data_IF_970625706854
#
_entry.id   IF_970625706854
#
_cell.length_a   1.000
_cell.length_b   1.000
_cell.length_c   1.000
_cell.angle_alpha   90.00
_cell.angle_beta   90.00
_cell.angle_gamma   90.00
#
_symmetry.space_group_name_H-M   'P 1'
#
loop_
_entity.id
_entity.type
_entity.pdbx_description
1 polymer ?
#
# COMPACT_ATOMS: atom_id res chain seq x y z
N UNK A 1 27.86 12.01 -5.96
CA UNK A 1 27.53 11.53 -6.14
C UNK A 1 27.85 9.80 -6.12
N UNK A 2 26.94 9.25 -5.23
CA UNK A 2 28.05 7.53 -5.12
C UNK A 2 27.75 6.71 -6.59
N UNK A 3 28.35 5.95 -6.79
CA UNK A 3 28.52 5.20 -8.29
C UNK A 3 27.45 4.48 -7.97
N UNK A 4 26.41 3.79 -7.13
CA UNK A 4 25.23 3.73 -7.46
C UNK A 4 24.23 4.65 -7.69
N UNK A 5 24.64 5.91 -7.25
CA UNK A 5 23.41 6.45 -7.72
C UNK A 5 23.71 6.91 -9.08
N UNK A 6 24.72 7.27 -9.44
CA UNK A 6 25.17 7.57 -11.07
C UNK A 6 24.73 6.41 -11.61
N UNK A 7 25.00 5.10 -11.75
CA UNK A 7 24.39 4.17 -12.07
C UNK A 7 22.64 3.73 -12.41
N UNK A 8 22.03 4.16 -11.33
CA UNK A 8 20.52 4.51 -11.18
C UNK A 8 20.18 5.60 -12.26
N UNK A 9 21.11 6.64 -12.11
CA UNK A 9 19.84 7.58 -12.81
C UNK A 9 20.55 7.52 -14.33
N UNK A 10 21.49 6.53 -14.95
CA UNK A 10 21.74 5.97 -15.77
C UNK A 10 20.82 4.94 -16.18
N UNK A 11 20.35 4.29 -15.32
CA UNK A 11 18.98 3.05 -15.46
C UNK A 11 18.11 4.16 -15.93
N UNK A 12 17.49 4.80 -15.15
CA UNK A 12 16.48 5.51 -15.19
C UNK A 12 16.34 6.25 -16.95
N UNK A 13 17.76 6.65 -17.16
CA UNK A 13 17.86 7.47 -18.41
C UNK A 13 17.64 6.37 -19.94
N UNK A 14 18.08 5.24 -19.63
CA UNK A 14 17.85 4.10 -20.39
C UNK A 14 16.83 3.50 -20.35
N UNK A 15 15.93 3.28 -19.34
CA UNK A 15 14.46 2.87 -19.15
C UNK A 15 13.40 3.93 -18.71
N UNK A 16 13.24 4.36 -19.74
CA UNK A 16 12.08 5.62 -19.18
C UNK A 16 10.54 5.23 -18.82
N UNK A 17 10.64 4.15 -19.53
CA UNK A 17 8.87 3.12 -19.26
C UNK A 17 8.70 2.66 -18.25
N UNK A 18 10.31 2.52 -16.92
CA UNK A 18 9.61 1.91 -15.99
C UNK A 18 10.14 3.18 -14.54
N UNK A 19 10.08 4.07 -15.58
CA UNK A 19 10.12 5.24 -14.43
C UNK A 19 8.14 5.74 -13.74
N UNK A 20 8.41 5.98 -12.51
CA UNK A 20 6.93 6.28 -12.00
C UNK A 20 6.10 6.93 -13.19
N UNK A 21 6.81 8.10 -13.84
CA UNK A 21 5.56 9.62 -14.24
C UNK A 21 5.55 8.59 -15.58
N UNK A 22 5.24 7.71 -16.25
CA UNK A 22 5.64 7.58 -17.75
C UNK A 22 5.03 6.30 -17.57
N UNK A 23 4.96 5.37 -17.14
CA UNK A 23 4.03 4.15 -17.91
C UNK A 23 4.20 3.21 -16.44
N UNK A 24 3.50 3.01 -14.87
CA UNK A 24 3.31 2.08 -14.24
C UNK A 24 2.63 1.28 -14.62
N UNK A 25 2.28 -0.17 -14.68
CA UNK A 25 1.40 -0.96 -14.35
C UNK A 25 1.07 -0.62 -13.42
N UNK A 26 -0.50 -0.53 -12.82
CA UNK A 26 -0.83 -0.34 -11.66
C UNK A 26 -1.02 -2.00 -10.71
N UNK A 27 0.31 -1.78 -10.43
CA UNK A 27 0.39 -3.45 -9.51
C UNK A 27 0.35 -3.18 -8.14
N UNK A 28 0.87 -1.69 -7.54
CA UNK A 28 1.17 -1.10 -6.47
C UNK A 28 0.58 -0.38 -6.09
N UNK A 29 -1.05 -0.24 -6.26
CA UNK A 29 -2.41 0.37 -6.10
C UNK A 29 -2.11 0.85 -4.71
N UNK A 30 -1.65 -0.19 -3.52
CA UNK A 30 -2.13 0.21 -2.25
C UNK A 30 -0.49 0.96 -2.16
N UNK A 31 0.27 1.02 -2.15
CA UNK A 31 1.66 1.86 -2.09
C UNK A 31 1.41 3.21 -2.55
N UNK A 32 1.36 2.90 -3.91
CA UNK A 32 0.76 4.19 -4.53
C UNK A 32 0.05 5.45 -3.82
N UNK A 33 -1.11 4.63 -3.39
CA UNK A 33 -2.03 5.32 -1.98
C UNK A 33 -1.99 5.91 -1.22
N UNK A 34 -1.06 4.95 -0.30
CA UNK A 34 -0.52 5.62 0.63
C UNK A 34 0.32 6.86 0.70
N UNK A 35 1.59 6.75 -0.54
CA UNK A 35 2.55 7.97 -1.05
C UNK A 35 1.81 8.88 -1.28
N UNK A 36 0.60 8.42 -2.05
CA UNK A 36 -0.50 10.25 -2.62
C UNK A 36 -0.70 10.63 -1.60
N UNK A 37 -1.70 10.27 -0.73
CA UNK A 37 -1.94 10.19 0.63
C UNK A 37 -0.88 11.19 1.57
N UNK A 38 0.21 11.01 1.82
CA UNK A 38 1.54 11.51 2.46
C UNK A 38 1.56 12.55 1.92
N UNK A 39 1.57 13.07 0.37
CA UNK A 39 1.86 14.41 -0.79
C UNK A 39 0.41 14.97 -0.17
N UNK A 40 -0.41 14.45 -0.11
CA UNK A 40 -1.73 15.19 -0.31
C UNK A 40 -2.04 16.34 0.80
N UNK A 41 -2.12 18.00 0.69
CA UNK A 41 -2.43 18.79 1.11
C UNK A 41 -3.39 19.08 2.76
N UNK A 42 -3.78 17.39 2.63
CA UNK A 42 -4.88 17.48 4.02
C UNK A 42 -4.61 15.93 4.70
N UNK A 43 -3.21 15.57 4.67
CA UNK A 43 -2.65 14.40 5.18
C UNK A 43 -2.95 14.41 6.23
N UNK A 44 -2.89 13.40 7.17
CA UNK A 44 -2.72 13.17 8.37
C UNK A 44 -1.74 12.98 8.90
N UNK A 45 -0.40 13.75 7.85
CA UNK A 45 1.50 13.51 8.22
C UNK A 45 2.04 15.07 7.68
N UNK A 46 1.80 15.81 8.62
CA UNK A 46 1.97 17.08 8.31
C UNK A 46 4.07 17.04 8.08
N UNK A 47 4.36 18.40 7.09
CA UNK A 47 5.80 17.98 6.50
C UNK A 47 6.81 18.10 7.87
N UNK A 48 6.95 18.94 8.69
CA UNK A 48 7.35 18.77 9.91
C UNK A 48 7.57 17.31 10.68
N UNK A 49 6.36 16.88 10.65
CA UNK A 49 6.37 15.43 10.99
C UNK A 49 7.31 13.93 10.30
N UNK A 50 6.86 14.32 9.01
CA UNK A 50 7.90 13.21 8.13
C UNK A 50 9.37 13.88 7.83
N UNK A 51 10.00 15.26 8.33
CA UNK A 51 11.11 15.53 8.53
C UNK A 51 11.89 15.06 9.73
N UNK A 52 10.96 15.01 10.96
CA UNK A 52 11.48 14.56 12.06
C UNK A 52 11.40 13.22 11.75
N UNK A 53 10.54 12.54 11.32
CA UNK A 53 10.32 10.94 11.00
C UNK A 53 11.98 10.57 10.35
N UNK A 54 11.71 10.95 9.52
CA UNK A 54 13.12 10.72 8.43
C UNK A 54 14.50 10.95 9.17
N UNK A 55 14.36 11.66 10.17
CA UNK A 55 15.72 11.66 11.01
C UNK A 55 16.03 11.11 12.57
N UNK A 56 15.00 10.15 12.52
CA UNK A 56 14.61 9.52 13.79
C UNK A 56 14.86 8.43 13.82
N UNK A 57 16.29 7.95 13.73
CA UNK A 57 16.63 6.58 13.92
C UNK A 57 16.87 6.62 15.36
N UNK A 58 16.95 5.01 15.60
CA UNK A 58 16.88 5.18 17.18
C UNK A 58 15.89 5.55 17.92
N UNK A 59 14.82 6.52 17.44
CA UNK A 59 14.25 7.45 18.77
C UNK A 59 12.52 7.23 18.19
N UNK A 60 11.70 7.02 19.44
CA UNK A 60 10.30 6.72 18.75
C UNK A 60 9.73 8.52 18.83
N UNK A 61 8.91 7.53 17.48
CA UNK A 61 8.36 8.86 16.81
C UNK A 61 6.86 8.69 17.18
N UNK A 62 6.12 9.59 17.49
CA UNK A 62 4.64 9.48 17.94
C UNK A 62 3.45 10.96 16.71
N UNK A 63 2.67 10.29 16.80
CA UNK A 63 2.11 11.12 16.19
C UNK A 63 0.70 11.22 16.76
N UNK A 64 0.60 12.20 16.60
CA UNK A 64 -0.90 12.82 17.90
C UNK A 64 -2.13 12.43 16.80
N UNK A 65 -3.20 12.14 17.64
CA UNK A 65 -4.50 11.57 16.88
C UNK A 65 -5.65 12.23 18.19
N UNK A 66 -6.33 12.92 17.54
CA UNK A 66 -7.31 13.38 18.37
C UNK A 66 -8.12 12.40 18.05
N UNK A 67 -9.21 12.12 19.43
CA UNK A 67 -10.12 10.96 19.39
C UNK A 67 -11.56 12.00 19.36
N UNK A 68 -12.33 11.47 18.75
CA UNK A 68 -13.53 11.94 18.19
C UNK A 68 -14.41 10.84 18.94
N UNK A 69 -14.85 11.01 20.49
CA UNK A 69 -15.51 10.75 21.42
C UNK A 69 -16.60 10.71 21.10
N UNK A 70 -17.30 10.85 20.57
CA UNK A 70 -19.15 10.86 20.09
C UNK A 70 -19.36 12.03 19.40
N UNK A 71 -20.82 12.35 19.59
CA UNK A 71 -21.97 13.71 19.24
C UNK A 71 -21.95 14.07 20.59
N UNK A 72 -21.68 15.64 20.77
CA UNK A 72 -22.09 16.38 21.84
C UNK A 72 -23.75 16.06 22.02
N UNK A 73 -24.30 15.90 23.51
CA UNK A 73 -25.98 16.13 23.69
C UNK A 73 -26.27 17.52 23.56
N UNK A 74 -26.97 17.64 22.88
CA UNK A 74 -27.85 19.05 22.53
C UNK A 74 -29.15 18.90 23.92
N UNK A 75 -29.12 19.69 24.58
CA UNK A 75 -30.05 20.14 25.90
C UNK A 75 -31.10 20.82 25.15
N UNK A 76 -32.45 20.55 25.22
CA UNK A 76 -33.58 21.25 24.80
C UNK A 76 -33.97 22.68 26.10
N UNK A 77 -33.11 22.28 26.92
CA UNK A 77 -33.51 23.37 28.67
C UNK A 77 -32.58 24.28 28.40
N UNK A 78 -32.57 25.00 28.64
CA UNK A 78 -31.20 26.46 29.11
C UNK A 78 -31.08 26.11 30.06
N UNK A 79 -29.82 25.62 30.06
CA UNK A 79 -28.82 25.76 31.33
C UNK A 79 -27.88 26.72 31.68
N UNK A 80 -27.23 26.80 32.64
CA UNK A 80 -26.13 28.00 33.12
C UNK A 80 -24.95 27.09 33.23
N UNK A 81 -25.18 25.77 33.39
CA UNK A 81 -23.84 24.95 33.10
C UNK A 81 -23.90 24.50 32.05
N UNK A 82 -22.04 24.69 31.08
CA UNK A 82 -22.22 24.38 29.72
C UNK A 82 -21.81 23.30 30.57
N UNK A 83 -22.16 21.71 29.67
CA UNK A 83 -21.58 20.14 29.95
C UNK A 83 -20.20 20.60 29.49
N UNK A 84 -19.29 19.88 29.71
CA UNK A 84 -18.19 20.03 29.26
C UNK A 84 -17.82 18.63 28.67
N UNK A 85 -17.25 18.76 27.54
CA UNK A 85 -16.61 17.92 26.47
C UNK A 85 -15.24 18.19 26.80
N UNK A 86 -14.49 17.63 27.15
CA UNK A 86 -12.81 17.37 27.02
C UNK A 86 -12.88 16.11 26.00
N UNK A 87 -12.26 16.72 24.85
CA UNK A 87 -11.79 16.22 23.57
C UNK A 87 -10.48 15.97 23.93
N UNK A 88 -10.15 14.45 24.50
CA UNK A 88 -8.89 13.43 24.61
C UNK A 88 -8.06 13.78 23.16
N UNK A 89 -7.04 14.05 23.60
CA UNK A 89 -5.63 13.14 21.79
C UNK A 89 -5.01 12.82 22.56
N UNK A 90 -4.71 11.77 21.73
CA UNK A 90 -4.11 10.59 21.96
C UNK A 90 -2.51 10.37 21.26
N UNK A 91 -1.58 9.93 21.76
CA UNK A 91 -0.41 9.75 21.19
C UNK A 91 -0.32 8.39 20.55
N UNK A 92 -0.14 8.33 18.86
CA UNK A 92 0.56 6.87 18.48
C UNK A 92 1.88 6.54 18.71
N UNK A 93 1.95 5.60 18.95
CA UNK A 93 3.75 5.61 18.62
C UNK A 93 3.59 4.46 17.10
N UNK A 94 4.52 5.02 16.51
CA UNK A 94 4.56 4.29 15.16
C UNK A 94 5.87 3.57 15.17
N UNK A 95 5.14 2.69 14.83
CA UNK A 95 5.47 0.84 14.53
C UNK A 95 6.51 0.68 12.96
N UNK A 96 7.91 0.75 13.43
CA UNK A 96 8.74 0.86 12.26
C UNK A 96 8.73 -0.60 11.31
N UNK A 97 8.94 -1.49 10.29
CA UNK A 97 9.06 -2.11 9.70
C UNK A 97 10.00 -1.95 8.79
N UNK A 98 11.56 -3.41 9.11
CA UNK A 98 12.98 -2.32 7.97
C UNK A 98 12.17 -3.65 7.20
N UNK A 99 13.16 -2.99 5.74
CA UNK A 99 12.76 -3.92 4.37
C UNK A 99 14.14 -3.56 3.52
N UNK A 100 14.68 -4.76 3.33
CA UNK A 100 15.95 -4.64 2.82
C UNK A 100 15.68 -5.61 1.88
N UNK A 101 16.69 -5.28 0.63
CA UNK A 101 17.25 -6.35 -0.97
C UNK A 101 18.26 -5.67 -1.21
N UNK A 102 18.62 -7.03 -2.02
CA UNK A 102 19.93 -6.56 -2.92
C UNK A 102 20.05 -8.00 -3.68
N UNK A 103 21.55 -7.14 -4.79
CA UNK A 103 21.72 -8.38 -5.53
C UNK A 103 23.29 -8.58 -5.82
N UNK A 104 24.24 -9.54 -5.81
CA UNK A 104 25.39 -9.43 -6.29
C UNK A 104 25.78 -9.23 -8.07
N UNK A 105 26.95 -8.78 -8.54
CA UNK A 105 27.30 -8.68 -9.91
C UNK A 105 28.90 -9.34 -9.32
N UNK A 106 29.40 -10.09 -10.60
CA UNK A 106 30.57 -10.85 -10.68
C UNK A 106 31.51 -10.04 -11.78
N UNK A 107 32.24 -9.10 -11.96
CA UNK A 107 32.65 -8.63 -13.08
C UNK A 107 33.11 -9.42 -14.28
N UNK A 108 34.33 -10.56 -13.63
CA UNK A 108 34.73 -11.22 -14.52
C UNK A 108 34.15 -12.07 -15.33
N UNK A 109 32.55 -12.58 -14.79
CA UNK A 109 31.95 -13.66 -15.29
C UNK A 109 31.51 -12.70 -16.60
N UNK A 110 31.41 -11.10 -17.23
CA UNK A 110 30.72 -10.13 -18.63
C UNK A 110 32.50 -10.37 -19.37
N UNK A 111 33.42 -10.81 -18.81
CA UNK A 111 34.76 -10.27 -19.70
C UNK A 111 34.68 -10.88 -21.21
N UNK A 112 34.04 -12.29 -20.83
CA UNK A 112 34.05 -13.21 -22.65
C UNK A 112 32.74 -13.59 -22.87
N UNK A 113 31.59 -13.04 -22.34
CA UNK A 113 30.47 -13.08 -22.75
C UNK A 113 29.42 -12.39 -23.44
N UNK A 114 28.13 -13.27 -23.72
CA UNK A 114 27.51 -12.43 -24.77
C UNK A 114 26.60 -11.41 -24.22
N UNK A 115 26.21 -11.85 -23.12
CA UNK A 115 25.67 -10.64 -21.71
C UNK A 115 26.72 -9.97 -21.52
N UNK A 116 26.56 -8.52 -21.69
CA UNK A 116 26.69 -7.23 -21.26
C UNK A 116 26.67 -7.19 -19.48
N UNK A 117 27.74 -6.70 -18.43
CA UNK A 117 27.34 -6.40 -17.38
C UNK A 117 26.32 -5.43 -17.17
N UNK A 118 25.84 -4.23 -17.84
CA UNK A 118 25.01 -3.51 -18.16
C UNK A 118 23.73 -3.85 -18.09
N UNK A 119 23.45 -5.04 -19.34
CA UNK A 119 22.59 -5.66 -19.36
C UNK A 119 22.08 -6.56 -18.38
N UNK A 120 22.77 -7.14 -17.71
CA UNK A 120 22.37 -7.97 -16.16
C UNK A 120 22.25 -7.15 -15.08
N UNK A 121 22.96 -5.96 -15.23
CA UNK A 121 22.53 -4.90 -13.80
C UNK A 121 21.15 -4.46 -13.83
N UNK A 122 20.74 -4.16 -15.42
CA UNK A 122 19.52 -3.82 -15.81
C UNK A 122 18.66 -4.40 -15.39
N UNK A 123 18.20 -6.07 -15.81
CA UNK A 123 17.52 -7.32 -15.50
C UNK A 123 17.41 -6.85 -13.55
N UNK A 124 18.65 -7.22 -13.16
CA UNK A 124 18.32 -7.40 -11.55
C UNK A 124 18.56 -6.37 -11.40
N UNK A 125 18.29 -4.95 -11.20
CA UNK A 125 18.00 -3.87 -10.94
C UNK A 125 16.18 -3.72 -10.90
N UNK A 126 15.93 -4.18 -12.16
CA UNK A 126 14.34 -4.03 -12.58
C UNK A 126 13.80 -5.27 -10.95
N UNK A 127 14.07 -6.44 -11.24
CA UNK A 127 13.24 -7.48 -10.12
C UNK A 127 13.65 -7.17 -8.54
N UNK A 128 14.60 -6.31 -8.53
CA UNK A 128 14.85 -5.85 -6.90
C UNK A 128 13.80 -5.09 -6.64
N UNK A 129 13.83 -3.86 -7.90
CA UNK A 129 12.64 -2.55 -7.01
C UNK A 129 11.15 -3.24 -7.17
N UNK A 130 10.99 -4.31 -8.31
CA UNK A 130 9.96 -5.07 -8.19
C UNK A 130 9.42 -5.56 -6.72
N UNK A 131 10.32 -6.87 -6.26
CA UNK A 131 10.16 -7.24 -5.19
C UNK A 131 9.85 -6.10 -3.88
N UNK A 132 10.94 -5.24 -3.79
CA UNK A 132 11.41 -4.20 -2.93
C UNK A 132 9.19 -3.62 -2.99
N UNK A 133 8.86 -3.30 -3.94
CA UNK A 133 7.55 -2.75 -4.16
C UNK A 133 6.66 -3.53 -3.80
N UNK A 134 6.43 -5.02 -4.04
CA UNK A 134 5.65 -5.87 -3.77
C UNK A 134 5.68 -5.79 -2.41
N UNK A 135 6.62 -5.91 -1.67
CA UNK A 135 6.61 -6.21 -0.33
C UNK A 135 6.07 -5.12 0.29
N UNK A 136 6.53 -3.63 0.16
CA UNK A 136 5.86 -2.65 0.57
C UNK A 136 4.22 -3.10 -0.07
N UNK A 137 3.46 -2.93 -0.94
CA UNK A 137 2.58 -2.96 -1.34
C UNK A 137 1.48 -4.11 -0.31
N UNK A 138 2.10 -4.80 -0.25
CA UNK A 138 1.89 -5.73 0.64
C UNK A 138 1.67 -5.27 2.33
N UNK A 139 2.69 -4.64 2.82
CA UNK A 139 2.55 -4.12 3.41
C UNK A 139 1.10 -3.26 3.70
N UNK A 140 1.15 -2.24 2.87
CA UNK A 140 0.15 -1.40 2.88
C UNK A 140 -1.15 -2.21 3.02
N UNK A 141 -1.43 -2.98 1.81
CA UNK A 141 -2.41 -4.20 2.13
C UNK A 141 -2.84 -4.30 3.47
N UNK A 142 -1.80 -5.08 4.56
CA UNK A 142 -1.84 -5.21 5.95
C UNK A 142 -2.45 -4.48 6.61
N UNK A 143 -1.77 -3.20 6.43
CA UNK A 143 -1.79 -1.72 7.03
C UNK A 143 -3.50 -1.14 7.04
N UNK A 144 -4.22 -1.17 5.74
CA UNK A 144 -5.47 -1.34 5.47
C UNK A 144 -6.46 -2.35 5.87
N UNK A 145 -5.81 -3.48 6.31
CA UNK A 145 -6.68 -5.10 7.30
C UNK A 145 -6.50 -4.86 8.34
N UNK A 146 -5.44 -4.32 9.14
CA UNK A 146 -5.44 -4.08 9.97
C UNK A 146 -6.21 -2.90 10.58
N UNK A 147 -6.08 -1.71 10.14
CA UNK A 147 -7.19 -0.38 9.88
C UNK A 147 -8.40 -0.55 10.06
N UNK A 148 -9.10 -1.45 9.33
CA UNK A 148 -10.62 -1.78 9.10
C UNK A 148 -11.53 -1.35 10.22
N UNK A 149 -12.40 -0.55 9.73
CA UNK A 149 -13.38 -0.46 10.83
C UNK A 149 -14.20 -1.83 11.51
N UNK A 150 -14.40 -1.29 12.54
CA UNK A 150 -15.42 -2.71 13.33
C UNK A 150 -16.72 -2.44 13.73
N UNK A 151 -17.13 -0.82 13.03
CA UNK A 151 -18.56 -0.63 13.64
C UNK A 151 -18.92 0.08 12.14
N UNK A 152 -20.29 -0.20 11.87
CA UNK A 152 -20.67 0.50 11.04
C UNK A 152 -22.39 1.71 11.59
N UNK A 153 -22.42 2.52 11.78
CA UNK A 153 -23.39 3.45 11.94
C UNK A 153 -24.65 3.32 11.07
N UNK A 154 -24.38 3.13 9.61
CA UNK A 154 -25.51 2.58 8.11
C UNK A 154 -24.53 1.73 7.43
N UNK A 155 -24.85 0.67 7.35
CA UNK A 155 -24.63 -0.51 6.14
C UNK A 155 -25.49 -0.24 4.98
N UNK A 156 -26.73 0.51 5.09
CA UNK A 156 -27.35 0.04 4.06
C UNK A 156 -28.47 -1.27 4.28
N UNK A 157 -28.31 -2.11 3.02
CA UNK A 157 -29.33 -3.06 2.67
C UNK A 157 -28.05 -4.09 3.17
N UNK A 158 -26.81 -3.57 3.44
CA UNK A 158 -25.76 -4.89 3.37
C UNK A 158 -25.77 -5.25 4.67
N UNK A 159 -25.23 -6.73 4.57
CA UNK A 159 -24.70 -7.11 5.95
C UNK A 159 -23.45 -7.13 6.21
N UNK A 160 -23.22 -6.32 7.47
CA UNK A 160 -21.91 -5.92 7.76
C UNK A 160 -21.08 -7.33 9.06
N UNK A 161 -20.61 -8.54 8.85
CA UNK A 161 -20.02 -9.77 9.50
C UNK A 161 -18.42 -9.16 9.49
N UNK A 162 -17.87 -9.71 10.47
CA UNK A 162 -16.35 -10.03 10.45
C UNK A 162 -15.29 -8.93 10.62
N UNK A 163 -16.50 -7.57 10.71
CA UNK A 163 -15.71 -6.29 10.22
C UNK A 163 -15.53 -6.37 8.41
N UNK A 164 -16.46 -6.82 7.67
CA UNK A 164 -16.33 -6.50 6.34
C UNK A 164 -17.82 -6.16 5.83
N UNK A 165 -18.42 -5.27 5.07
CA UNK A 165 -19.64 -5.34 4.23
C UNK A 165 -19.91 -6.80 3.33
N UNK A 166 -20.54 -7.51 3.49
CA UNK A 166 -20.71 -8.48 2.63
C UNK A 166 -21.63 -8.63 1.29
N UNK A 167 -21.31 -8.22 0.36
CA UNK A 167 -21.98 -7.74 -0.78
C UNK A 167 -22.66 -8.88 -1.42
N UNK A 168 -23.50 -8.87 -1.96
CA UNK A 168 -24.50 -10.09 -2.92
C UNK A 168 -24.14 -10.11 -4.07
N UNK A 169 -23.59 -10.65 -5.14
CA UNK A 169 -23.53 -11.00 -6.48
C UNK A 169 -24.13 -10.09 -6.92
N UNK A 170 -25.74 -9.70 -6.89
CA UNK A 170 -26.59 -9.15 -7.40
C UNK A 170 -25.97 -7.94 -7.26
N UNK A 171 -25.72 -7.20 -6.34
CA UNK A 171 -25.18 -5.96 -5.73
C UNK A 171 -24.18 -5.55 -5.98
N UNK A 172 -23.43 -6.23 -6.76
CA UNK A 172 -21.56 -6.15 -6.92
C UNK A 172 -21.91 -4.85 -7.72
N UNK A 173 -22.97 -3.83 -8.84
CA UNK A 173 -22.59 -3.06 -8.85
C UNK A 173 -23.22 -1.97 -8.63
N UNK A 174 -24.32 -1.76 -7.87
CA UNK A 174 -25.09 -0.82 -6.90
C UNK A 174 -23.77 -0.49 -5.64
N UNK A 175 -23.21 -1.29 -4.86
CA UNK A 175 -22.06 -1.14 -4.09
C UNK A 175 -21.30 -0.26 -4.21
N UNK A 176 -20.79 0.16 -5.82
CA UNK A 176 -20.05 1.23 -5.83
C UNK A 176 -20.31 2.82 -5.86
N UNK A 177 -21.72 2.91 -6.26
CA UNK A 177 -22.43 3.71 -5.87
C UNK A 177 -23.34 3.96 -4.34
N UNK A 178 -23.33 2.61 -3.75
CA UNK A 178 -23.79 2.96 -2.19
C UNK A 178 -22.68 3.25 -1.19
N UNK A 179 -21.26 3.28 -1.92
CA UNK A 179 -20.08 3.57 -0.65
C UNK A 179 -20.24 4.94 -0.05
N UNK A 180 -20.25 5.81 -0.99
CA UNK A 180 -20.55 7.10 -0.81
C UNK A 180 -21.61 7.60 0.24
N UNK A 181 -22.64 7.07 0.02
CA UNK A 181 -23.78 7.36 1.60
C UNK A 181 -23.01 6.65 2.69
N UNK A 182 -22.87 5.44 2.51
CA UNK A 182 -22.05 4.32 3.83
C UNK A 182 -21.04 5.79 4.61
N UNK A 183 -19.65 6.01 3.42
CA UNK A 183 -19.16 6.65 4.19
C UNK A 183 -19.52 7.61 4.71
N UNK A 184 -20.63 8.91 4.00
CA UNK A 184 -21.22 9.83 4.70
C UNK A 184 -22.16 9.60 5.92
N UNK A 185 -23.00 8.45 6.18
CA UNK A 185 -23.54 8.11 7.26
C UNK A 185 -22.44 7.92 8.39
N UNK A 186 -21.01 7.24 8.17
CA UNK A 186 -20.59 7.20 9.24
C UNK A 186 -19.04 8.34 9.45
N UNK A 187 -19.90 10.39 8.89
CA UNK A 187 -18.72 10.86 8.94
C UNK A 187 -17.87 11.10 8.32
N UNK A 188 -17.70 11.02 7.33
CA UNK A 188 -16.78 10.46 6.02
C UNK A 188 -16.78 10.82 4.69
N UNK A 189 -17.51 12.30 4.68
CA UNK A 189 -18.40 12.97 3.43
C UNK A 189 -17.23 13.38 2.49
N UNK A 190 -15.71 13.17 2.60
CA UNK A 190 -14.56 13.56 1.49
C UNK A 190 -14.60 12.85 0.00
N UNK A 191 -13.42 12.99 -0.57
CA UNK A 191 -13.18 12.08 -1.72
C UNK A 191 -13.18 10.40 -0.90
N UNK A 192 -13.08 9.85 -1.38
CA UNK A 192 -13.40 8.14 -1.52
C UNK A 192 -12.10 7.33 -2.28
N UNK A 193 -10.86 7.03 -1.96
CA UNK A 193 -10.02 5.76 -2.21
C UNK A 193 -10.79 4.58 -2.45
N UNK A 194 -10.88 3.82 -3.60
CA UNK A 194 -11.23 2.39 -3.74
C UNK A 194 -9.70 1.33 -3.81
N UNK A 195 -9.53 0.99 -2.88
CA UNK A 195 -7.66 0.12 -3.22
C UNK A 195 -8.38 -1.22 -3.53
N UNK A 196 -8.54 -2.29 -4.37
CA UNK A 196 -9.31 -3.34 -5.34
C UNK A 196 -8.53 -4.40 -5.88
N UNK A 197 -8.76 -5.06 -6.09
CA UNK A 197 -7.98 -6.75 -6.61
C UNK A 197 -8.78 -6.35 -8.57
N UNK A 198 -8.46 -7.73 -8.68
CA UNK A 198 -8.73 -8.03 -10.53
C UNK A 198 -10.38 -8.07 -10.53
N UNK A 199 -10.63 -8.44 -9.24
CA UNK A 199 -12.46 -8.54 -9.44
C UNK A 199 -12.99 -7.46 -9.19
N UNK A 200 -12.51 -6.83 -8.72
CA UNK A 200 -13.33 -5.19 -8.99
C UNK A 200 -12.92 -4.70 -10.36
N UNK A 201 -12.10 -5.18 -11.20
CA UNK A 201 -11.38 -4.30 -12.42
C UNK A 201 -12.91 -4.40 -13.18
N UNK A 202 -13.29 -5.37 -13.37
CA UNK A 202 -14.20 -5.85 -14.10
C UNK A 202 -15.57 -5.25 -14.02
N UNK A 203 -15.96 -4.77 -12.67
CA UNK A 203 -16.84 -3.82 -12.20
C UNK A 203 -16.67 -2.32 -12.57
N UNK A 204 -15.27 -1.97 -12.34
CA UNK A 204 -14.84 -0.62 -12.63
C UNK A 204 -15.04 -0.27 -14.14
N UNK A 205 -14.64 -1.34 -15.20
CA UNK A 205 -14.77 -1.26 -16.72
C UNK A 205 -16.55 -1.11 -17.37
N UNK A 206 -17.41 -1.81 -16.17
CA UNK A 206 -18.65 -1.76 -16.38
C UNK A 206 -19.29 -0.06 -16.27
N UNK A 207 -18.80 0.79 -15.29
CA UNK A 207 -18.75 1.99 -14.66
C UNK A 207 -17.75 2.98 -15.86
N UNK A 208 -16.90 2.23 -16.40
CA UNK A 208 -15.94 3.22 -17.26
C UNK A 208 -16.95 4.18 -17.98
N UNK A 209 -18.40 3.20 -18.15
CA UNK A 209 -18.93 3.82 -19.51
C UNK A 209 -19.65 5.37 -19.27
N UNK A 210 -19.76 5.16 -17.77
CA UNK A 210 -19.88 6.70 -17.16
C UNK A 210 -18.90 7.86 -16.43
N UNK A 211 -17.49 6.73 -16.53
CA UNK A 211 -17.08 7.76 -15.38
C UNK A 211 -15.40 8.43 -16.87
N UNK A 212 -14.83 9.13 -15.64
CA UNK A 212 -13.54 9.87 -16.30
C UNK A 212 -12.11 9.09 -16.24
N UNK A 213 -11.55 8.75 -17.60
CA UNK A 213 -10.16 8.04 -17.27
C UNK A 213 -9.78 8.84 -17.57
N UNK A 214 -8.54 8.35 -16.41
CA UNK A 214 -7.25 9.34 -16.64
C UNK A 214 -6.27 9.02 -17.39
N UNK A 215 -5.89 8.91 -18.73
CA UNK A 215 -4.77 8.56 -19.42
C UNK A 215 -3.32 7.91 -18.93
N UNK A 216 -3.29 9.52 -18.14
CA UNK A 216 -1.80 9.90 -17.62
C UNK A 216 -0.98 8.99 -16.30
N UNK A 217 -2.48 8.75 -15.60
CA UNK A 217 -2.10 8.12 -14.12
C UNK A 217 -2.75 6.29 -14.41
N UNK A 218 -3.32 6.37 -15.69
CA UNK A 218 -4.37 4.84 -15.66
C UNK A 218 -4.91 5.07 -14.27
N UNK A 219 -5.73 5.89 -14.08
CA UNK A 219 -6.65 5.88 -13.17
C UNK A 219 -7.78 6.17 -13.45
N UNK A 220 -9.16 5.71 -12.74
CA UNK A 220 -10.63 5.85 -13.08
C UNK A 220 -11.09 6.67 -11.55
N UNK A 221 -11.92 7.70 -12.13
CA UNK A 221 -12.45 8.97 -11.34
C UNK A 221 -14.02 8.30 -11.91
N UNK A 222 -14.89 8.22 -10.45
CA UNK A 222 -16.11 8.20 -10.75
C UNK A 222 -17.01 8.72 -9.29
N UNK A 223 -18.00 9.53 -9.76
CA UNK A 223 -18.17 9.72 -8.27
C UNK A 223 -18.17 10.26 -7.52
N UNK A 224 -17.07 11.04 -6.94
CA UNK A 224 -16.12 11.02 -5.78
C UNK A 224 -15.59 9.84 -5.56
N UNK A 225 -14.80 8.84 -6.24
CA UNK A 225 -14.39 8.10 -6.35
C UNK A 225 -12.89 8.01 -6.90
N UNK A 226 -11.83 7.34 -6.56
CA UNK A 226 -10.64 7.08 -7.39
C UNK A 226 -10.29 5.71 -7.03
N UNK A 227 -10.04 5.38 -8.16
CA UNK A 227 -9.42 3.75 -8.06
C UNK A 227 -7.96 2.97 -7.93
N UNK A 228 -7.43 2.61 -7.30
CA UNK A 228 -6.97 1.54 -6.92
C UNK A 228 -6.30 0.85 -7.37
N UNK A 229 -5.83 0.05 -8.29
CA UNK A 229 -5.63 -1.75 -8.45
C UNK A 229 -3.88 -2.17 -7.70
N UNK A 230 -4.34 -3.43 -6.81
CA UNK A 230 -3.19 -4.16 -6.49
C UNK A 230 -3.01 -5.48 -6.35
N UNK A 231 -2.54 -6.24 -7.48
CA UNK A 231 -2.50 -8.04 -6.90
C UNK A 231 -2.29 -8.35 -5.33
N UNK A 232 -2.16 -7.61 -4.30
CA UNK A 232 -1.86 -8.32 -2.91
C UNK A 232 -2.92 -7.99 -2.36
N UNK A 233 -4.51 -7.40 -3.04
CA UNK A 233 -5.86 -8.37 -2.24
C UNK A 233 -6.08 -9.26 -2.27
N UNK A 234 -6.13 -9.98 -1.81
CA UNK A 234 -6.43 -11.40 -2.15
C UNK A 234 -7.80 -11.74 -1.68
N UNK A 235 -8.49 -12.24 -2.49
CA UNK A 235 -10.00 -12.59 -1.93
C UNK A 235 -10.18 -14.13 -1.10
N UNK A 236 -10.87 -14.14 -0.06
CA UNK A 236 -11.24 -14.96 0.53
C UNK A 236 -11.79 -16.33 0.14
N UNK A 237 -11.74 -17.34 0.20
CA UNK A 237 -13.05 -18.46 -0.54
C UNK A 237 -14.24 -18.04 -0.73
N UNK A 238 -14.87 -18.43 -2.01
CA UNK A 238 -16.38 -17.62 -2.50
C UNK A 238 -15.98 -16.54 -2.34
N UNK A 239 -15.25 -15.73 -2.45
CA UNK A 239 -15.42 -14.22 -2.97
C UNK A 239 -14.50 -13.79 -4.66
N UNK A 240 -15.33 -12.81 -5.17
CA UNK A 240 -14.96 -12.75 -6.37
C UNK A 240 -14.46 -11.27 -6.62
N UNK A 241 -14.29 -10.44 -5.89
CA UNK A 241 -13.62 -9.25 -5.37
C UNK A 241 -13.85 -8.70 -4.27
N UNK A 242 -12.14 -8.34 -4.25
CA UNK A 242 -12.38 -7.76 -2.69
C UNK A 242 -12.07 -6.06 -2.72
N UNK A 243 -11.98 -5.34 -1.70
CA UNK A 243 -11.53 -3.85 -1.99
C UNK A 243 -11.78 -3.38 -0.62
N UNK A 244 -11.06 -1.98 0.12
CA UNK A 244 -11.16 -1.13 0.49
C UNK A 244 -11.37 0.06 0.08
N UNK A 245 -12.43 0.94 1.19
CA UNK A 245 -12.99 2.47 0.88
C UNK A 245 -12.57 3.56 2.00
N UNK A 246 -11.67 4.13 1.10
CA UNK A 246 -10.81 5.06 2.34
C UNK A 246 -10.82 6.03 2.03
N UNK A 247 -11.22 7.60 2.88
CA UNK A 247 -11.33 8.50 2.97
C UNK A 247 -9.87 9.17 2.74
N UNK A 248 -9.99 10.68 1.60
CA UNK A 248 -8.97 11.20 1.69
C UNK A 248 -8.55 11.65 2.98
N UNK A 249 -6.76 11.77 3.01
CA UNK A 249 -6.26 12.05 4.21
C UNK A 249 -6.04 11.70 5.47
N UNK A 250 -6.54 10.08 5.75
CA UNK A 250 -6.62 9.69 6.57
C UNK A 250 -5.30 8.26 6.94
N UNK A 251 -4.55 8.47 5.48
CA UNK A 251 -3.44 7.49 5.78
C UNK A 251 -2.21 7.84 5.43
N UNK A 252 -1.09 7.74 5.19
CA UNK A 252 -0.08 8.03 5.16
C UNK A 252 1.20 7.21 5.44
N UNK A 253 2.64 7.31 4.50
CA UNK A 253 3.90 6.33 4.77
C UNK A 253 4.44 7.59 5.64
N UNK A 254 5.21 6.65 6.51
CA UNK A 254 6.59 7.49 7.02
C UNK A 254 7.73 6.59 6.41
N UNK A 255 9.16 6.87 6.12
CA UNK A 255 10.26 6.29 6.59
C UNK A 255 11.58 6.87 6.84
N UNK A 256 12.01 6.62 7.02
CA UNK A 256 13.60 6.69 7.62
C UNK A 256 14.40 5.62 6.98
N UNK A 257 15.80 6.40 6.94
CA UNK A 257 16.88 6.11 6.66
C UNK A 257 18.30 6.08 7.28
N UNK A 258 19.05 4.87 7.94
CA UNK A 258 20.09 5.30 8.52
C UNK A 258 20.87 5.89 7.81
N UNK A 259 21.27 7.57 8.43
CA UNK A 259 22.46 8.47 7.98
C UNK A 259 23.35 8.29 8.91
N UNK A 260 23.51 7.97 10.17
CA UNK A 260 24.76 7.51 11.00
C UNK A 260 25.41 6.32 10.20
N UNK A 261 24.88 5.49 10.25
CA UNK A 261 25.82 4.32 9.18
C UNK A 261 26.31 4.81 7.78
N UNK A 262 25.58 5.86 7.11
CA UNK A 262 26.46 6.72 5.90
C UNK A 262 27.37 7.59 6.28
N UNK A 263 27.48 7.75 7.59
CA UNK A 263 29.01 8.50 8.17
C UNK A 263 29.85 7.73 8.68
N UNK A 264 29.65 6.61 8.98
CA UNK A 264 31.07 5.71 9.46
C UNK A 264 31.56 4.63 8.62
N UNK A 265 30.81 4.79 7.47
CA UNK A 265 30.86 3.67 6.73
C UNK A 265 32.03 4.13 5.75
N UNK A 266 32.56 5.34 5.08
CA UNK A 266 33.33 5.86 4.23
C UNK A 266 34.96 5.34 4.03
N UNK A 267 35.11 4.57 5.55
CA UNK A 267 36.70 4.54 5.76
C UNK A 267 36.84 2.74 4.80
N UNK A 268 35.88 2.20 4.47
CA UNK A 268 36.12 0.69 4.11
C UNK A 268 35.21 0.02 2.73
N UNK A 269 35.92 1.07 2.00
CA UNK A 269 35.25 0.83 0.48
C UNK A 269 33.65 0.13 0.33
N UNK A 270 32.90 0.90 1.18
CA UNK A 270 32.02 1.09 1.36
C UNK A 270 31.65 1.99 1.16
N UNK A 271 30.39 2.21 -0.16
CA UNK A 271 29.33 3.45 -0.58
C UNK A 271 28.24 3.70 0.11
N UNK A 272 27.35 4.73 0.75
CA UNK A 272 26.16 4.55 1.02
C UNK A 272 25.59 5.96 0.58
N UNK A 273 24.52 5.83 0.00
CA UNK A 273 23.77 7.08 -0.56
C UNK A 273 22.49 6.92 -0.07
N UNK A 274 21.38 7.85 -0.44
CA UNK A 274 19.96 7.71 -0.63
C UNK A 274 19.58 8.10 -1.59
N UNK A 275 18.68 7.06 -1.85
CA UNK A 275 18.40 7.02 -3.52
C UNK A 275 16.65 6.58 -3.43
N UNK A 276 16.27 7.16 -4.80
CA UNK A 276 14.85 6.82 -5.08
C UNK A 276 14.64 6.31 -5.56
N UNK A 277 13.81 4.58 -5.50
CA UNK A 277 14.30 3.43 -6.58
C UNK A 277 12.89 3.37 -7.21
N UNK A 278 12.95 3.07 -8.40
CA UNK A 278 11.54 3.24 -9.47
C UNK A 278 10.69 2.39 -8.90
N UNK A 279 9.64 2.75 -9.14
CA UNK A 279 8.32 2.32 -8.60
C UNK A 279 7.77 2.48 -6.98
N UNK A 280 8.55 2.61 -6.56
CA UNK A 280 8.48 3.05 -4.68
C UNK A 280 8.19 4.72 -4.36
N UNK A 281 9.19 5.80 -5.37
CA UNK A 281 9.22 6.95 -4.68
C UNK A 281 9.25 7.63 -3.34
N UNK A 282 9.85 6.35 -2.94
CA UNK A 282 10.46 6.65 -1.43
C UNK A 282 11.82 6.73 -1.18
N UNK A 283 12.27 7.86 0.04
CA UNK A 283 13.74 7.57 -0.10
C UNK A 283 14.07 6.25 0.99
N UNK A 284 15.29 5.94 0.23
CA UNK A 284 15.78 3.99 0.40
C UNK A 284 17.01 4.73 0.52
N UNK A 285 17.63 3.87 1.62
CA UNK A 285 19.13 3.67 1.30
C UNK A 285 20.01 3.02 0.94
N UNK A 286 21.05 3.37 0.20
CA UNK A 286 21.53 2.08 -0.83
C UNK A 286 22.92 2.23 -0.44
N UNK A 287 23.16 0.87 -0.63
CA UNK A 287 24.84 0.81 -0.24
C UNK A 287 25.77 -0.42 -0.98
N UNK A 288 26.58 0.06 -1.20
CA UNK A 288 27.76 -0.48 -2.52
C UNK A 288 28.57 -1.13 -1.61
N UNK A 289 29.33 -2.28 -1.84
CA UNK A 289 30.77 -2.86 -1.51
C UNK A 289 31.56 -3.45 -2.68
N UNK A 290 32.57 -3.65 -2.35
CA UNK A 290 33.18 -4.64 -2.65
C UNK A 290 33.53 -5.86 -2.19
N UNK A 291 34.06 -7.35 -2.42
CA UNK A 291 34.48 -8.06 -1.64
C UNK A 291 35.17 -9.23 -2.45
N UNK A 292 36.12 -9.42 -1.89
CA UNK A 292 36.79 -10.77 -2.80
C UNK A 292 36.21 -11.94 -2.45
N UNK A 293 35.11 -12.75 -3.23
CA UNK A 293 34.31 -13.90 -3.10
C UNK A 293 35.39 -15.26 -2.34
N UNK A 294 34.51 -15.98 -1.73
CA UNK A 294 35.41 -17.25 -1.26
C UNK A 294 36.29 -17.81 -1.95
N UNK A 295 37.64 -17.83 -1.85
CA UNK A 295 38.49 -18.85 -2.31
C UNK A 295 38.23 -20.34 -1.90
N UNK A 296 37.02 -20.62 -3.09
CA UNK A 296 36.83 -22.30 -2.87
C UNK A 296 38.08 -22.96 -4.00
N UNK A 297 38.92 -23.09 -2.59
CA UNK A 297 39.92 -24.28 -2.69
C UNK A 297 39.19 -25.98 -2.81
N UNK A 298 39.21 -26.48 -3.52
CA UNK A 298 38.67 -27.60 -4.10
C UNK A 298 40.36 -28.04 -3.96
N UNK A 299 39.94 -28.92 -2.31
CA UNK A 299 41.05 -29.50 -2.57
C UNK A 299 41.50 -30.39 -3.27
N UNK A 300 42.71 -30.74 -3.96
CA UNK A 300 43.43 -30.57 -5.01
C UNK A 300 43.61 -30.03 -6.64
N UNK A 301 43.07 -28.64 -6.28
CA UNK A 301 43.26 -28.04 -7.62
C UNK A 301 44.56 -27.81 -7.39
N UNK A 302 45.62 -27.44 -8.43
CA UNK A 302 46.98 -26.86 -8.86
C UNK A 302 46.45 -25.42 -8.77
N UNK A 303 47.55 -24.63 -7.68
CA UNK A 303 47.98 -23.68 -7.45
C UNK A 303 47.72 -22.71 -8.53
N UNK A 304 47.20 -22.85 -9.69
CA UNK A 304 47.59 -21.87 -11.17
C UNK A 304 45.88 -21.38 -11.17
N UNK A 305 44.44 -22.06 -10.44
CA UNK A 305 43.35 -21.53 -10.97
C UNK A 305 43.00 -21.06 -9.20
N UNK A 306 43.64 -20.17 -9.09
CA UNK A 306 42.99 -18.90 -7.77
C UNK A 306 42.42 -17.65 -8.65
N UNK A 307 41.14 -17.62 -9.17
CA UNK A 307 40.95 -16.92 -9.30
C UNK A 307 40.10 -15.96 -8.41
N UNK A 308 40.94 -14.91 -7.79
CA UNK A 308 40.07 -14.13 -7.17
C UNK A 308 39.15 -13.44 -7.75
N UNK A 309 37.84 -13.96 -7.80
CA UNK A 309 36.88 -13.10 -8.40
C UNK A 309 36.00 -12.17 -7.09
N UNK A 310 36.58 -10.74 -7.17
CA UNK A 310 36.14 -9.54 -6.76
C UNK A 310 34.79 -9.62 -7.60
N UNK A 311 33.24 -9.40 -6.25
CA UNK A 311 31.82 -9.44 -6.43
C UNK A 311 31.47 -7.73 -5.72
N UNK A 312 30.56 -7.82 -6.47
CA UNK A 312 30.07 -6.29 -6.09
C UNK A 312 28.97 -6.59 -5.58
N UNK A 313 28.56 -6.18 -4.67
CA UNK A 313 27.18 -6.01 -3.50
C UNK A 313 26.65 -4.98 -3.27
N UNK A 314 25.04 -4.82 -4.05
CA UNK A 314 24.10 -3.79 -3.93
C UNK A 314 23.16 -4.26 -3.13
N UNK A 315 22.91 -3.14 -2.08
CA UNK A 315 21.69 -3.13 -1.40
C UNK A 315 21.17 -1.76 -1.38
N UNK A 316 19.41 -2.56 -0.86
CA UNK A 316 18.75 -1.20 -0.70
C UNK A 316 18.04 -1.59 0.36
N UNK A 317 17.32 -0.95 1.55
CA UNK A 317 17.23 -0.77 2.72
C UNK A 317 16.19 0.27 2.98
N UNK A 318 15.20 0.27 3.72
CA UNK A 318 14.12 1.51 4.60
C UNK A 318 13.53 0.64 5.54
N UNK A 319 13.24 1.41 6.63
CA UNK A 319 12.47 1.57 7.60
C UNK A 319 11.35 1.90 7.52
N UNK A 320 10.40 1.54 6.93
CA UNK A 320 8.75 2.29 7.04
C UNK A 320 7.98 2.11 7.72
N UNK A 321 7.09 3.14 7.77
CA UNK A 321 6.00 2.34 8.64
C UNK A 321 4.81 3.03 8.01
N UNK A 322 3.57 2.61 7.81
CA UNK A 322 2.21 2.87 7.09
C UNK A 322 1.72 3.45 8.72
N UNK A 323 0.93 4.30 8.36
CA UNK A 323 -0.40 5.38 9.43
C UNK A 323 -1.66 5.47 9.16
N UNK A 324 -2.29 5.44 10.04
CA UNK A 324 -3.55 5.19 9.52
C UNK A 324 -4.43 6.04 10.78
N UNK A 325 -5.22 7.25 10.30
CA UNK A 325 -6.00 7.67 10.96
C UNK A 325 -6.81 7.34 11.97
N UNK A 326 -6.95 7.25 13.36
CA UNK A 326 -7.67 6.57 14.00
C UNK A 326 -8.50 7.35 14.81
N UNK A 327 -10.41 7.44 14.39
CA UNK A 327 -11.44 8.12 14.82
C UNK A 327 -11.38 7.03 16.58
N UNK A 328 -10.96 7.88 17.75
CA UNK A 328 -11.38 7.43 19.04
C UNK A 328 -11.54 6.12 19.50
N UNK A 329 -13.00 5.72 19.73
CA UNK A 329 -12.79 4.30 20.31
C UNK A 329 -13.75 3.41 19.25
N UNK A 330 -12.77 2.72 18.83
CA UNK A 330 -13.25 1.64 17.68
C UNK A 330 -13.88 0.79 17.70
N UNK A 331 -15.39 0.63 19.43
CA UNK A 331 -15.91 -0.09 19.07
C UNK A 331 -17.45 0.72 19.19
N UNK A 332 -17.32 1.86 19.07
CA UNK A 332 -18.23 3.12 18.67
C UNK A 332 -18.27 3.78 17.86
N UNK A 333 -17.40 3.97 17.36
CA UNK A 333 -16.80 5.25 15.91
C UNK A 333 -16.56 4.23 14.82
N UNK A 334 -16.68 4.42 13.71
CA UNK A 334 -16.48 4.09 12.54
C UNK A 334 -14.92 4.64 12.51
N UNK A 335 -14.13 3.87 11.61
CA UNK A 335 -12.82 4.03 11.30
C UNK A 335 -12.77 4.59 9.45
N UNK A 336 -12.10 5.36 9.16
CA UNK A 336 -12.17 5.89 7.91
C UNK A 336 -11.89 4.94 6.72
N UNK A 337 -11.93 3.64 7.13
CA UNK A 337 -11.83 2.85 5.74
C UNK A 337 -12.44 1.53 6.63
N UNK A 338 -13.20 1.31 5.12
CA UNK A 338 -14.44 -0.11 5.27
C UNK A 338 -13.45 -0.90 4.07
N UNK A 339 -14.26 -2.02 4.86
CA UNK A 339 -13.63 -3.23 4.08
C UNK A 339 -14.87 -3.71 2.81
N UNK A 340 -14.73 -4.30 2.00
CA UNK A 340 -15.99 -4.92 1.27
C UNK A 340 -15.39 -5.99 0.89
N UNK A 341 -16.63 -6.95 0.36
CA UNK A 341 -16.28 -8.39 -0.57
C UNK A 341 -17.18 -8.71 -1.44
N UNK A 342 -17.34 -9.10 -2.12
CA UNK A 342 -18.27 -9.15 -2.98
C UNK A 342 -18.74 -11.02 -3.02
N UNK A 343 -19.49 -11.32 -3.37
CA UNK A 343 -19.69 -12.62 -3.10
C UNK A 343 -19.32 -13.30 -4.70
N UNK A 344 -18.94 -14.82 -4.38
CA UNK A 344 -18.66 -14.81 -5.59
C UNK A 344 -20.19 -15.66 -6.18
N UNK A 345 -20.18 -15.69 -7.63
CA UNK A 345 -21.47 -16.38 -8.56
C UNK A 345 -21.70 -17.90 -8.04
N UNK A 346 -22.83 -18.44 -7.70
CA UNK A 346 -22.95 -19.48 -7.28
C UNK A 346 -23.17 -20.15 -9.12
N UNK A 347 -22.56 -21.57 -9.32
CA UNK A 347 -22.05 -21.64 -10.53
C UNK A 347 -24.03 -21.89 -11.26
N UNK A 348 -25.01 -22.30 -10.37
CA UNK A 348 -26.48 -22.62 -10.91
C UNK A 348 -27.34 -21.88 -10.59
N UNK A 349 -26.94 -20.31 -10.74
CA UNK A 349 -28.07 -19.04 -10.26
C UNK A 349 -28.56 -19.02 -11.91
N UNK A 350 -29.74 -19.38 -13.13
CA UNK A 350 -29.47 -19.04 -14.18
C UNK A 350 -29.35 -17.37 -14.32
N UNK A 351 -29.13 -16.71 -15.28
CA UNK A 351 -28.99 -15.34 -15.34
C UNK A 351 -30.63 -14.77 -15.20
N UNK A 352 -30.79 -13.67 -14.97
CA UNK A 352 -32.27 -13.54 -14.97
C UNK A 352 -33.18 -13.74 -13.74
N UNK A 353 -32.93 -14.34 -12.72
CA UNK A 353 -34.07 -14.75 -11.90
C UNK A 353 -33.54 -13.62 -10.53
N UNK A 354 -35.01 -13.19 -10.32
CA UNK A 354 -34.90 -12.38 -9.03
C UNK A 354 -34.77 -13.41 -8.12
N UNK A 355 -33.74 -12.74 -7.37
CA UNK A 355 -33.49 -13.29 -5.85
C UNK A 355 -34.12 -12.23 -4.94
N UNK A 356 -35.17 -12.44 -4.67
CA UNK A 356 -35.86 -11.91 -3.40
C UNK A 356 -34.79 -12.18 -2.18
N UNK A 357 -34.16 -11.09 -1.76
CA UNK A 357 -33.31 -11.56 -0.30
C UNK A 357 -35.08 -11.53 0.63
N UNK A 358 -34.68 -12.33 1.16
CA UNK A 358 -35.86 -12.49 2.54
C UNK A 358 -35.34 -11.82 3.38
N UNK A 359 -35.78 -10.91 4.86
CA UNK A 359 -34.76 -10.47 5.62
C UNK A 359 -34.42 -11.34 6.66
N UNK A 360 -34.68 -12.56 6.47
CA UNK A 360 -34.00 -14.02 7.13
C UNK A 360 -32.69 -14.17 7.07
N UNK A 361 -32.18 -14.13 6.22
CA UNK A 361 -30.59 -14.61 5.89
C UNK A 361 -30.70 -16.05 5.39
N UNK A 362 -31.82 -16.54 4.90
CA UNK A 362 -31.53 -17.48 4.63
C UNK A 362 -31.78 -17.88 2.88
N UNK A 363 -30.99 -18.37 1.71
CA UNK A 363 -32.01 -18.54 0.49
C UNK A 363 -32.63 -19.86 0.86
N UNK A 364 -33.91 -19.60 0.06
CA UNK A 364 -34.72 -20.58 -0.26
C UNK A 364 -34.01 -21.67 -0.71
N UNK A 365 -33.52 -22.52 -0.35
CA UNK A 365 -33.30 -24.39 -1.24
C UNK A 365 -34.44 -24.60 -2.14
N UNK A 366 -33.21 -24.51 -3.54
CA UNK A 366 -34.41 -24.22 -4.44
C UNK A 366 -35.25 -25.58 -4.88
N UNK A 367 -36.22 -25.08 -4.93
CA UNK A 367 -37.46 -26.25 -4.86
C UNK A 367 -37.20 -26.69 -6.40
N UNK A 368 -37.64 -28.04 -5.77
CA UNK A 368 -37.48 -29.17 -7.38
C UNK A 368 -39.08 -28.84 -7.70
N UNK A 369 -39.38 -28.52 -8.80
CA UNK A 369 -40.43 -28.62 -9.28
C UNK A 369 -40.49 -29.70 -10.32
N UNK A 370 -41.71 -30.63 -10.37
CA UNK A 370 -41.95 -31.83 -10.81
C UNK A 370 -41.84 -31.82 -12.12
#
# INVERSE_FOLDING_TARGET
MSLIATRLQNWRVENPELDRNMTRPCEYGALDFFIEQTNAGNSILSPKLRERAFASIGNTVQVPVINYDGDVTVSNVRTCVIPDDENTSALYTVVWATYSVGFTMVPTLYMNNEISYDHDFNRKMEKVCRAFANSLDQAAVAALEAGKTKVLKDKLNYKFAANVIEVPTQMATEIMGDINPIMRANCYPGLVHVVGNAGIDSLIKKLAQHGIYNDVNKRMEYENKVFHYTNNVVNEASKNGTFFAVEDGNVGVLTRVDREALNRTRANFHEWDVVRLPYIDLPVGSHYYTAVGDQSQTAGAASADMTCNVKEYFGFSADVAFVIAYNGNPITVANPIIKAQIAARAENVPLGMPVYVTNAGEFPAGGASA
#
